data_IF_724253667175
#
_entry.id   IF_724253667175
#
_cell.length_a   1.000
_cell.length_b   1.000
_cell.length_c   1.000
_cell.angle_alpha   90.00
_cell.angle_beta   90.00
_cell.angle_gamma   90.00
#
_symmetry.space_group_name_H-M   'P 1'
#
loop_
_entity.id
_entity.type
_entity.pdbx_description
1 polymer ?
#
# COMPACT_ATOMS: atom_id res chain seq x y z
N UNK A 1 28.89 3.31 -15.55
CA UNK A 1 28.00 3.84 -14.78
C UNK A 1 27.94 2.92 -13.21
N UNK A 2 28.62 3.39 -11.73
CA UNK A 2 28.47 3.21 -11.68
C UNK A 2 27.52 2.20 -10.62
N UNK A 3 27.02 1.13 -10.62
CA UNK A 3 25.87 0.37 -10.19
C UNK A 3 26.10 0.36 -8.69
N UNK A 4 26.95 -0.40 -8.08
CA UNK A 4 27.56 -0.12 -6.42
C UNK A 4 26.82 1.23 -5.95
N UNK A 5 27.17 2.72 -6.32
CA UNK A 5 27.10 4.11 -5.99
C UNK A 5 25.39 4.38 -6.01
N UNK A 6 24.76 3.83 -6.77
CA UNK A 6 23.36 3.52 -7.05
C UNK A 6 22.55 3.18 -6.36
N UNK A 7 23.30 1.99 -6.12
CA UNK A 7 22.39 1.16 -4.86
C UNK A 7 22.52 1.44 -3.93
N UNK A 8 23.33 2.12 -3.30
CA UNK A 8 23.54 2.67 -1.86
C UNK A 8 23.06 4.24 -1.99
N UNK A 9 23.13 5.09 -2.65
CA UNK A 9 21.83 6.13 -3.08
C UNK A 9 20.40 5.58 -2.77
N UNK A 10 20.29 4.69 -3.45
CA UNK A 10 18.75 4.28 -3.60
C UNK A 10 18.61 3.60 -2.43
N UNK A 11 19.19 2.47 -1.71
CA UNK A 11 19.47 2.30 -0.07
C UNK A 11 19.22 3.04 0.99
N UNK A 12 20.07 4.35 0.94
CA UNK A 12 19.85 5.85 1.54
C UNK A 12 18.67 6.37 1.39
N UNK A 13 18.04 6.24 -0.04
CA UNK A 13 16.81 7.27 -0.06
C UNK A 13 15.71 6.88 0.97
N UNK A 14 15.86 5.08 0.95
CA UNK A 14 14.39 4.14 1.09
C UNK A 14 14.95 4.74 2.59
N UNK A 15 15.84 4.09 3.29
CA UNK A 15 16.30 4.51 4.59
C UNK A 15 15.54 6.06 5.33
N UNK A 16 15.62 6.71 4.76
CA UNK A 16 15.29 8.18 5.19
C UNK A 16 14.10 8.18 4.84
N UNK A 17 13.12 7.90 3.92
CA UNK A 17 12.16 7.51 3.94
C UNK A 17 11.21 7.23 4.70
N UNK A 18 11.67 5.67 4.89
CA UNK A 18 11.25 4.87 6.54
C UNK A 18 11.55 6.06 7.92
N UNK A 19 13.12 6.59 8.14
CA UNK A 19 13.10 7.30 9.14
C UNK A 19 11.93 8.31 9.45
N UNK A 20 11.67 8.97 8.12
CA UNK A 20 10.63 10.20 7.93
C UNK A 20 8.92 9.81 8.03
N UNK A 21 8.61 8.54 7.50
CA UNK A 21 7.30 8.22 8.09
C UNK A 21 7.25 7.04 9.45
N UNK A 22 7.87 7.09 9.81
CA UNK A 22 8.56 6.69 11.63
C UNK A 22 8.14 7.41 12.03
N UNK A 23 8.41 8.95 11.59
CA UNK A 23 8.48 10.34 12.50
C UNK A 23 6.55 10.36 12.72
N UNK A 24 6.43 10.13 12.09
CA UNK A 24 4.74 10.77 11.77
C UNK A 24 3.55 9.36 12.67
N UNK A 25 4.77 8.06 12.61
CA UNK A 25 4.34 7.13 13.99
C UNK A 25 4.25 7.26 15.14
N UNK A 26 5.65 7.68 15.64
CA UNK A 26 6.07 8.24 16.97
C UNK A 26 4.93 9.57 17.25
N UNK A 27 4.32 10.51 16.27
CA UNK A 27 3.87 11.54 17.12
C UNK A 27 2.48 10.71 17.62
N UNK A 28 1.85 9.55 17.06
CA UNK A 28 0.32 8.96 17.05
C UNK A 28 0.44 7.98 18.83
N UNK A 29 1.60 7.33 18.54
CA UNK A 29 1.70 6.59 19.73
C UNK A 29 2.98 6.43 20.59
N UNK A 30 2.68 6.65 21.53
CA UNK A 30 3.70 6.59 22.62
C UNK A 30 4.30 5.46 23.24
N UNK A 31 3.63 3.90 22.95
CA UNK A 31 3.69 2.90 23.15
C UNK A 31 4.90 2.44 22.40
N UNK A 32 5.73 1.99 23.20
CA UNK A 32 7.40 0.77 23.01
C UNK A 32 7.34 -0.29 22.32
N UNK A 33 6.37 -1.06 22.35
CA UNK A 33 5.94 -2.22 21.88
C UNK A 33 5.53 -1.80 20.00
N UNK A 34 4.28 -1.17 20.26
CA UNK A 34 4.52 -0.65 18.69
C UNK A 34 4.93 0.01 17.76
N UNK A 35 6.17 0.50 18.30
CA UNK A 35 7.27 1.29 17.86
C UNK A 35 8.49 0.18 17.00
N UNK A 36 9.05 -0.98 18.10
CA UNK A 36 9.75 -1.92 17.98
C UNK A 36 9.01 -2.71 16.67
N UNK A 37 7.52 -3.29 16.83
CA UNK A 37 6.97 -3.95 16.14
C UNK A 37 6.78 -3.27 14.57
N UNK A 38 6.54 -1.62 14.72
CA UNK A 38 7.21 -1.13 13.39
C UNK A 38 8.28 -1.20 12.47
N UNK A 39 9.60 -1.20 13.53
CA UNK A 39 11.12 -1.60 12.76
C UNK A 39 11.06 -2.90 12.68
N UNK A 40 10.45 -4.27 13.37
CA UNK A 40 10.93 -5.95 13.04
C UNK A 40 9.75 -5.59 11.50
N UNK A 41 8.73 -5.35 11.77
CA UNK A 41 7.96 -5.61 10.57
C UNK A 41 8.66 -5.10 8.91
N UNK A 42 9.24 -4.00 9.25
CA UNK A 42 10.26 -3.05 8.56
C UNK A 42 11.04 -4.07 7.83
N UNK A 43 11.83 -4.29 8.98
CA UNK A 43 13.05 -5.05 8.51
C UNK A 43 12.83 -6.38 7.94
N UNK A 44 11.82 -7.01 8.39
CA UNK A 44 11.23 -8.10 7.88
C UNK A 44 10.77 -7.92 5.89
N UNK A 45 10.04 -7.28 6.08
CA UNK A 45 10.12 -7.05 4.70
C UNK A 45 10.86 -6.31 3.66
N UNK A 46 11.84 -5.40 4.24
CA UNK A 46 13.23 -5.16 3.63
C UNK A 46 14.18 -6.26 3.58
N UNK A 47 14.25 -7.11 3.83
CA UNK A 47 14.77 -8.54 4.27
C UNK A 47 13.81 -9.66 3.02
N UNK A 48 13.15 -9.45 3.20
CA UNK A 48 12.51 -10.66 2.12
C UNK A 48 12.94 -9.84 0.76
N UNK A 49 12.85 -8.59 0.46
CA UNK A 49 12.82 -7.93 -0.71
C UNK A 49 14.63 -8.15 -1.28
N UNK A 50 15.52 -7.61 -0.73
CA UNK A 50 16.92 -8.35 -0.39
C UNK A 50 17.24 -9.85 -1.15
N UNK A 51 16.55 -10.39 -0.56
CA UNK A 51 16.85 -11.85 -0.18
C UNK A 51 16.20 -12.13 -1.69
N UNK A 52 15.19 -11.89 -2.41
CA UNK A 52 14.27 -12.13 -3.35
C UNK A 52 14.87 -11.42 -4.45
N UNK A 53 15.78 -10.62 -4.32
CA UNK A 53 16.66 -9.40 -5.25
C UNK A 53 17.82 -10.68 -5.19
N UNK A 54 18.76 -10.92 -4.49
CA UNK A 54 19.45 -11.72 -4.50
C UNK A 54 19.70 -13.12 -5.34
N UNK A 55 18.54 -13.58 -5.16
CA UNK A 55 17.77 -15.32 -5.53
C UNK A 55 17.13 -14.97 -7.06
N UNK A 56 17.22 -14.34 -7.33
CA UNK A 56 16.14 -14.14 -8.30
C UNK A 56 17.15 -14.12 -9.69
N UNK A 57 17.08 -15.68 -10.26
CA UNK A 57 17.64 -15.62 -11.72
C UNK A 57 16.71 -15.14 -12.95
N UNK A 58 17.29 -14.71 -13.97
CA UNK A 58 16.26 -14.19 -15.13
C UNK A 58 15.93 -15.65 -15.86
N UNK A 59 15.69 -16.80 -15.62
CA UNK A 59 15.76 -18.02 -16.02
C UNK A 59 14.09 -18.17 -15.22
N UNK A 60 13.97 -18.02 -14.45
CA UNK A 60 13.09 -18.00 -13.24
C UNK A 60 12.16 -17.49 -13.52
N UNK A 61 10.69 -17.86 -14.60
CA UNK A 61 10.08 -17.02 -14.85
C UNK A 61 8.52 -17.90 -13.74
N UNK A 62 9.09 -17.63 -12.59
CA UNK A 62 7.88 -18.72 -11.70
C UNK A 62 6.81 -17.01 -11.15
N UNK A 63 5.60 -17.12 -12.20
CA UNK A 63 4.67 -16.13 -11.97
C UNK A 63 3.92 -16.08 -10.78
N UNK A 64 4.19 -17.25 -9.71
CA UNK A 64 3.71 -17.14 -8.39
C UNK A 64 4.78 -16.54 -7.20
N UNK A 65 5.99 -16.86 -7.57
CA UNK A 65 6.74 -15.77 -7.28
C UNK A 65 6.48 -14.50 -7.75
N UNK A 66 6.72 -14.06 -7.99
CA UNK A 66 6.37 -12.61 -8.83
C UNK A 66 5.21 -11.74 -8.37
N UNK A 67 4.02 -12.79 -8.36
CA UNK A 67 2.84 -12.68 -7.38
C UNK A 67 3.13 -12.04 -5.97
N UNK A 68 3.64 -12.87 -5.40
CA UNK A 68 4.16 -12.85 -4.05
C UNK A 68 4.95 -11.42 -3.64
N UNK A 69 5.78 -11.32 -4.26
CA UNK A 69 6.84 -10.16 -4.27
C UNK A 69 5.65 -8.85 -4.62
N UNK A 70 5.31 -9.01 -5.87
CA UNK A 70 4.15 -7.96 -5.98
C UNK A 70 3.01 -7.48 -5.34
N UNK A 71 3.00 -8.65 -4.35
CA UNK A 71 1.67 -9.02 -3.28
C UNK A 71 2.04 -8.15 -1.83
N UNK A 72 3.50 -8.54 -1.71
CA UNK A 72 4.23 -7.77 -0.60
C UNK A 72 4.14 -6.35 -0.99
N UNK A 73 5.08 -6.06 -2.35
CA UNK A 73 4.89 -4.64 -2.13
C UNK A 73 3.85 -3.85 -1.75
N UNK A 74 2.34 -4.17 -2.67
CA UNK A 74 1.10 -3.53 -2.75
C UNK A 74 0.91 -3.18 -1.60
N UNK A 75 0.75 -4.16 -0.64
CA UNK A 75 0.26 -4.12 0.61
C UNK A 75 1.19 -3.26 1.55
N UNK A 76 2.53 -3.17 1.39
CA UNK A 76 3.89 -2.69 2.53
C UNK A 76 4.05 -1.44 2.05
N UNK A 77 4.04 -1.18 0.86
CA UNK A 77 5.45 -0.18 0.29
C UNK A 77 4.36 1.42 -0.03
N UNK A 78 3.02 0.87 -1.28
CA UNK A 78 2.20 1.48 -1.72
C UNK A 78 1.46 2.46 -0.57
N UNK A 79 1.02 1.88 0.46
CA UNK A 79 0.54 3.00 1.53
C UNK A 79 1.21 3.80 1.76
N UNK A 80 2.55 3.48 1.85
CA UNK A 80 3.25 4.33 2.75
C UNK A 80 3.73 5.99 1.18
N UNK A 81 3.33 5.36 0.33
CA UNK A 81 3.58 6.58 -0.41
C UNK A 81 2.58 7.79 0.10
N UNK A 82 0.79 7.40 0.19
CA UNK A 82 0.09 8.07 1.00
C UNK A 82 0.47 8.73 2.35
N UNK A 83 1.15 7.91 3.10
CA UNK A 83 1.28 8.67 4.29
C UNK A 83 2.57 10.02 3.88
N UNK A 84 3.46 9.36 2.83
CA UNK A 84 4.22 10.75 2.76
C UNK A 84 3.93 11.93 1.90
N UNK A 85 3.31 11.42 0.78
CA UNK A 85 2.28 12.83 0.74
C UNK A 85 1.29 13.74 1.68
N UNK A 86 0.89 13.28 2.55
CA UNK A 86 0.43 13.98 3.70
C UNK A 86 1.38 14.99 4.49
N UNK A 87 2.57 13.92 4.93
CA UNK A 87 3.57 14.69 5.29
C UNK A 87 4.55 15.67 4.73
N UNK A 88 4.79 15.12 3.09
CA UNK A 88 4.89 16.43 2.30
C UNK A 88 4.49 17.64 2.59
N UNK A 89 2.84 17.45 1.94
CA UNK A 89 2.09 18.59 2.00
C UNK A 89 2.06 19.47 3.61
N UNK A 90 2.05 18.56 4.60
CA UNK A 90 1.93 19.77 5.79
C UNK A 90 3.70 20.61 6.06
N UNK A 91 4.44 19.67 5.66
CA UNK A 91 5.88 20.42 5.70
C UNK A 91 6.09 21.41 4.46
N UNK A 92 5.33 21.08 3.47
CA UNK A 92 5.40 22.08 2.10
C UNK A 92 4.45 23.89 3.18
N UNK A 93 3.38 23.09 3.14
CA UNK A 93 2.71 24.34 4.55
C UNK A 93 3.47 25.12 5.44
N UNK A 94 4.00 24.48 5.81
CA UNK A 94 5.00 24.79 7.02
C UNK A 94 6.03 25.80 6.81
N UNK A 95 6.51 25.42 5.50
CA UNK A 95 7.40 25.96 5.00
C UNK A 95 7.04 27.57 4.20
N UNK A 96 6.24 27.37 3.33
CA UNK A 96 5.32 28.34 3.08
C UNK A 96 5.08 29.22 4.06
N UNK A 97 4.68 28.74 5.19
CA UNK A 97 4.25 30.03 6.27
C UNK A 97 5.54 30.51 6.76
N UNK A 98 6.28 29.93 6.75
CA UNK A 98 7.62 30.40 7.39
C UNK A 98 8.31 31.55 6.47
N UNK A 99 8.16 31.14 5.11
CA UNK A 99 8.57 32.24 4.20
C UNK A 99 7.65 33.88 4.46
N UNK A 100 6.54 33.49 4.22
CA UNK A 100 5.47 34.62 4.54
C UNK A 100 5.50 34.86 5.92
N UNK A 101 5.91 35.07 6.92
CA UNK A 101 5.65 35.19 8.63
C UNK A 101 7.13 35.64 9.03
N UNK A 102 8.02 35.78 7.74
CA UNK A 102 9.07 36.96 7.86
C UNK A 102 8.34 38.41 7.81
N UNK A 103 7.34 38.51 7.68
CA UNK A 103 6.44 39.63 7.13
C UNK A 103 5.44 39.78 8.44
N UNK A 104 4.92 38.70 9.20
CA UNK A 104 4.25 38.81 10.18
C UNK A 104 4.64 38.21 11.74
N UNK A 105 4.54 38.51 13.12
CA UNK A 105 5.25 38.10 13.88
C UNK A 105 4.69 37.19 15.04
N UNK A 106 3.54 36.35 14.69
CA UNK A 106 2.93 35.27 15.16
C UNK A 106 3.27 33.73 14.48
N UNK A 107 4.22 33.43 14.95
CA UNK A 107 4.29 32.02 14.54
C UNK A 107 3.82 31.47 15.52
N UNK A 108 2.33 30.42 15.68
CA UNK A 108 1.64 29.63 16.51
C UNK A 108 2.55 28.60 16.04
N UNK A 109 2.46 28.28 17.24
CA UNK A 109 2.98 26.16 17.09
C UNK A 109 2.05 25.56 16.96
N UNK A 110 1.21 24.79 15.99
CA UNK A 110 0.57 23.87 16.06
C UNK A 110 0.63 22.29 16.18
N UNK A 111 1.19 21.63 17.31
CA UNK A 111 1.61 20.34 17.22
C UNK A 111 -0.20 19.31 16.54
N UNK A 112 -1.27 19.79 17.51
CA UNK A 112 -2.34 19.09 16.93
C UNK A 112 -2.42 18.74 15.24
N UNK A 113 -2.10 19.95 14.69
CA UNK A 113 -2.21 20.06 13.07
C UNK A 113 -1.22 18.70 12.54
N UNK A 114 -0.05 18.78 12.98
CA UNK A 114 1.01 16.92 12.59
C UNK A 114 0.50 16.20 12.89
N UNK A 115 0.29 15.94 14.09
CA UNK A 115 -0.73 14.83 14.83
C UNK A 115 -2.10 14.52 13.81
N UNK A 116 -2.99 15.41 13.42
CA UNK A 116 -3.85 15.01 12.93
C UNK A 116 -3.81 14.31 11.45
N UNK A 117 -2.77 15.63 10.76
CA UNK A 117 -2.49 14.56 9.76
C UNK A 117 -1.66 13.63 9.39
N UNK A 118 -0.92 13.34 10.39
CA UNK A 118 -0.12 12.09 10.53
C UNK A 118 -1.00 10.73 10.78
N UNK A 119 -2.14 10.84 11.47
CA UNK A 119 -3.28 10.35 11.72
C UNK A 119 -4.28 9.96 10.42
N UNK A 120 -4.59 10.68 9.60
CA UNK A 120 -4.75 10.73 8.46
C UNK A 120 -4.41 9.97 7.51
N UNK A 121 -2.89 10.52 7.27
CA UNK A 121 -1.61 9.64 6.17
C UNK A 121 -1.56 8.32 7.15
N UNK A 122 -1.74 7.89 7.92
CA UNK A 122 -1.93 6.65 8.64
C UNK A 122 -2.88 5.79 8.88
N UNK A 123 -4.08 6.31 8.88
CA UNK A 123 -5.48 5.88 8.29
C UNK A 123 -5.77 5.42 7.37
N UNK A 124 -5.24 6.38 6.22
CA UNK A 124 -5.40 6.19 5.14
C UNK A 124 -4.70 5.03 4.47
N UNK A 125 -3.60 5.11 4.87
CA UNK A 125 -2.70 3.49 4.64
C UNK A 125 -3.01 2.79 4.96
N UNK A 126 -3.58 2.65 6.07
CA UNK A 126 -3.82 1.53 6.93
C UNK A 126 -5.27 0.79 6.42
N UNK A 127 -6.36 1.91 5.64
CA UNK A 127 -7.38 1.12 4.94
C UNK A 127 -6.99 0.65 3.26
N UNK A 128 -5.82 1.30 2.95
CA UNK A 128 -4.92 0.93 1.65
C UNK A 128 -4.48 -0.48 1.96
N UNK A 129 -4.38 -0.42 2.99
CA UNK A 129 -2.97 -2.04 2.93
C UNK A 129 -4.43 -3.07 3.16
N UNK A 130 -4.91 -2.69 4.55
CA UNK A 130 -6.53 -3.54 4.19
C UNK A 130 -7.39 -3.87 3.04
N UNK A 131 -7.76 -3.30 2.64
CA UNK A 131 -8.23 -3.04 0.92
C UNK A 131 -7.16 -4.09 -0.10
N UNK A 132 -6.11 -3.53 -0.04
CA UNK A 132 -5.11 -5.09 -0.53
C UNK A 132 -4.74 -6.57 0.10
N UNK A 133 -5.03 -6.16 1.14
CA UNK A 133 -4.77 -7.88 1.94
C UNK A 133 -6.23 -8.85 1.65
N UNK A 134 -7.53 -8.00 1.49
CA UNK A 134 -8.38 -8.08 1.28
C UNK A 134 -8.98 -8.73 -0.22
N UNK A 135 -8.36 -7.87 -1.17
CA UNK A 135 -8.25 -8.33 -2.84
C UNK A 135 -8.01 -9.52 -2.51
N UNK A 136 -6.06 -9.60 -2.31
CA UNK A 136 -5.46 -10.55 -2.60
C UNK A 136 -5.42 -11.88 -2.32
N UNK A 137 -5.84 -11.89 -0.82
CA UNK A 137 -6.24 -13.02 -0.15
C UNK A 137 -7.74 -13.54 -0.53
N UNK A 138 -9.15 -13.12 -0.52
CA UNK A 138 -10.08 -13.37 -1.03
C UNK A 138 -11.03 -12.67 -1.92
N UNK A 139 -10.04 -11.70 -3.02
CA UNK A 139 -10.34 -11.18 -4.18
C UNK A 139 -10.63 -12.04 -5.34
N UNK A 140 -9.99 -12.74 -5.29
CA UNK A 140 -9.90 -14.44 -6.11
C UNK A 140 -10.67 -15.66 -5.62
N UNK A 141 -11.30 -15.80 -4.36
CA UNK A 141 -12.54 -16.22 -4.23
C UNK A 141 -13.98 -15.67 -4.18
N UNK A 142 -14.25 -14.39 -4.68
CA UNK A 142 -15.32 -13.80 -4.54
C UNK A 142 -15.65 -14.50 -5.66
N UNK A 143 -16.48 -15.23 -5.89
CA UNK A 143 -17.45 -16.12 -7.24
C UNK A 143 -18.94 -15.66 -7.11
N UNK A 144 -19.13 -14.73 -8.20
CA UNK A 144 -20.73 -14.04 -8.31
C UNK A 144 -21.49 -15.16 -8.92
N UNK A 145 -22.89 -15.37 -8.70
CA UNK A 145 -23.23 -16.22 -9.29
C UNK A 145 -24.76 -15.26 -9.86
N UNK A 146 -24.94 -15.22 -11.10
CA UNK A 146 -26.09 -14.02 -11.97
C UNK A 146 -26.59 -15.14 -12.06
N UNK A 147 -28.12 -15.12 -12.17
CA UNK A 147 -29.16 -15.97 -12.24
C UNK A 147 -30.14 -15.31 -13.30
N UNK A 148 -29.92 -15.42 -14.43
CA UNK A 148 -30.70 -14.65 -15.45
C UNK A 148 -31.80 -15.67 -16.11
N UNK A 149 -33.45 -15.51 -16.12
CA UNK A 149 -34.35 -15.72 -16.41
C UNK A 149 -34.53 -15.72 -17.89
N UNK A 150 -34.28 -16.49 -18.96
CA UNK A 150 -34.52 -16.26 -20.32
C UNK A 150 -35.65 -16.50 -21.06
N UNK A 151 -36.73 -16.37 -21.76
CA UNK A 151 -37.61 -16.38 -21.99
C UNK A 151 -37.73 -15.89 -23.62
N UNK A 152 -36.93 -16.97 -24.48
CA UNK A 152 -37.23 -17.84 -25.60
C UNK A 152 -38.73 -17.95 -26.18
N UNK A 153 -39.08 -17.00 -27.33
CA UNK A 153 -40.30 -17.33 -28.28
C UNK A 153 -39.73 -18.42 -29.21
N UNK A 154 -40.73 -19.73 -29.08
CA UNK A 154 -40.48 -20.80 -29.89
C UNK A 154 -39.31 -22.10 -29.44
N UNK A 155 -39.21 -21.86 -28.18
CA UNK A 155 -38.77 -22.97 -27.46
C UNK A 155 -39.46 -24.12 -27.25
N UNK A 156 -39.04 -25.42 -27.97
CA UNK A 156 -39.99 -26.80 -27.58
C UNK A 156 -40.23 -27.16 -26.07
N UNK A 157 -41.67 -27.35 -25.72
CA UNK A 157 -42.46 -27.62 -24.58
C UNK A 157 -40.33 -28.26 -23.49
N UNK A 158 -39.62 -29.66 -23.91
CA UNK A 158 -39.00 -30.18 -23.78
C UNK A 158 -38.01 -29.45 -22.80
N UNK A 159 -37.31 -27.82 -23.34
CA UNK A 159 -36.46 -27.69 -23.05
C UNK A 159 -37.23 -26.30 -21.88
N UNK A 160 -38.58 -26.38 -21.08
CA UNK A 160 -39.06 -25.32 -20.26
C UNK A 160 -38.10 -26.38 -19.09
N UNK A 161 -37.57 -25.00 -18.26
CA UNK A 161 -36.71 -25.59 -16.79
C UNK A 161 -35.23 -26.05 -16.91
N UNK A 162 -34.88 -25.79 -18.73
CA UNK A 162 -33.65 -26.16 -18.72
C UNK A 162 -32.70 -24.81 -17.81
N UNK A 163 -31.61 -25.57 -17.15
CA UNK A 163 -30.50 -24.53 -16.76
C UNK A 163 -29.22 -24.70 -17.55
N UNK A 164 -28.75 -23.55 -17.97
CA UNK A 164 -27.46 -23.85 -18.96
C UNK A 164 -26.49 -22.57 -17.39
N UNK A 165 -25.39 -23.11 -17.36
CA UNK A 165 -24.20 -22.78 -16.53
C UNK A 165 -23.08 -22.68 -17.11
N UNK A 166 -22.63 -20.77 -17.02
CA UNK A 166 -21.67 -20.42 -18.09
C UNK A 166 -21.02 -19.99 -17.05
N UNK A 167 -19.62 -20.78 -16.77
CA UNK A 167 -18.46 -20.20 -16.19
C UNK A 167 -17.70 -19.18 -17.04
N UNK A 168 -16.85 -18.27 -16.92
CA UNK A 168 -15.98 -16.78 -17.49
C UNK A 168 -14.77 -16.95 -16.26
N UNK A 169 -14.26 -16.21 -16.72
CA UNK A 169 -12.98 -15.91 -16.52
C UNK A 169 -12.54 -17.11 -15.16
N UNK A 170 -11.98 -18.23 -15.79
CA UNK A 170 -11.12 -19.37 -15.78
C UNK A 170 -9.87 -18.93 -16.03
N UNK A 171 -8.81 -18.63 -14.84
CA UNK A 171 -7.78 -18.70 -14.75
C UNK A 171 -7.06 -19.04 -14.29
#
# INVERSE_FOLDING_TARGET
MNIQRNFLIFTGLIFLLEFYIYQAFKTITSNSALRIGYWLITILVYGFFIYELLTFKKSDRDHHRIQIVTSVFLIFILPKFFVLFFLLAEDFFRILRYGLSSFTPEVNHFPERRKFLSLIGLGSAAILGGLFIDGIIFGKYRHRIRRVKLKIAGLPASFKGYKIIQISDVH
#
